data_IF_087212624896
#
_entry.id   IF_087212624896
#
_cell.length_a   1.000
_cell.length_b   1.000
_cell.length_c   1.000
_cell.angle_alpha   90.00
_cell.angle_beta   90.00
_cell.angle_gamma   90.00
#
_symmetry.space_group_name_H-M   'P 1'
#
loop_
_entity.id
_entity.type
_entity.pdbx_description
1 polymer ?
#
# COMPACT_ATOMS: atom_id res chain seq x y z
N UNK A 1 8.28 11.40 1.77
CA UNK A 1 8.28 9.86 1.92
C UNK A 1 7.15 9.58 2.66
N UNK A 2 7.30 9.39 4.36
CA UNK A 2 6.52 9.46 5.48
C UNK A 2 5.18 10.34 5.79
N UNK A 3 5.07 11.14 5.14
CA UNK A 3 3.58 12.34 4.86
C UNK A 3 2.79 11.53 4.19
N UNK A 4 3.28 10.87 2.73
CA UNK A 4 2.84 10.48 1.72
C UNK A 4 1.82 9.25 1.93
N UNK A 5 2.69 8.62 2.78
CA UNK A 5 2.28 6.78 3.11
C UNK A 5 1.27 7.39 4.24
N UNK A 6 1.37 8.37 5.38
CA UNK A 6 -0.19 9.02 6.17
C UNK A 6 -0.83 9.22 5.95
N UNK A 7 -0.92 9.96 4.10
CA UNK A 7 -2.13 10.17 4.12
C UNK A 7 -3.01 9.20 2.87
N UNK A 8 -2.46 7.87 3.33
CA UNK A 8 -3.19 6.49 2.50
C UNK A 8 -4.42 6.58 3.41
N UNK A 9 -6.04 5.65 3.14
CA UNK A 9 -6.72 4.99 3.71
C UNK A 9 -6.02 3.51 4.28
N UNK A 10 -6.26 3.81 5.57
CA UNK A 10 -5.67 2.57 6.23
C UNK A 10 -5.47 0.88 5.46
N UNK A 11 -6.17 0.68 4.45
CA UNK A 11 -5.85 -0.39 3.72
C UNK A 11 -4.97 -0.73 3.26
N UNK A 12 -4.17 1.04 2.23
CA UNK A 12 -3.63 0.56 1.56
C UNK A 12 -2.46 1.24 2.00
N UNK A 13 -2.53 2.23 2.73
CA UNK A 13 -0.99 1.77 4.15
C UNK A 13 -0.77 1.02 4.07
N UNK A 14 -1.34 -0.07 5.28
CA UNK A 14 -0.80 -1.49 5.43
C UNK A 14 -0.73 -1.89 4.63
N UNK A 15 -1.28 -2.63 3.27
CA UNK A 15 -0.53 -3.35 2.35
C UNK A 15 0.60 -2.86 2.03
N UNK A 16 0.79 -1.70 1.66
CA UNK A 16 2.00 -0.77 1.00
C UNK A 16 3.00 -1.05 2.10
N UNK A 17 2.95 -0.87 3.20
CA UNK A 17 3.97 -1.31 4.55
C UNK A 17 4.25 -2.35 4.67
N UNK A 18 3.42 -3.52 4.73
CA UNK A 18 3.75 -4.91 4.32
C UNK A 18 4.61 -5.51 2.98
N UNK A 19 4.28 -5.08 1.99
CA UNK A 19 4.93 -5.29 0.34
C UNK A 19 6.00 -4.50 0.53
N UNK A 20 6.50 -3.30 1.09
CA UNK A 20 7.59 -2.45 0.56
C UNK A 20 8.28 -2.56 1.25
N UNK A 21 8.17 -2.60 3.12
CA UNK A 21 8.93 -2.27 4.18
C UNK A 21 9.22 -4.23 4.14
N UNK A 22 8.30 -4.61 4.65
CA UNK A 22 8.22 -6.19 5.57
C UNK A 22 8.75 -6.70 4.71
N UNK A 23 8.31 -6.69 2.73
CA UNK A 23 8.73 -7.39 1.44
C UNK A 23 7.70 -8.75 1.39
N UNK A 24 6.74 -8.80 2.34
CA UNK A 24 5.68 -9.80 1.84
C UNK A 24 5.22 -9.55 0.71
N UNK A 25 4.79 -11.51 0.51
CA UNK A 25 4.47 -11.52 -1.07
C UNK A 25 2.63 -11.51 -0.97
N UNK A 26 1.75 -11.05 -2.14
CA UNK A 26 0.31 -10.70 -1.89
C UNK A 26 -0.25 -11.47 -1.72
N UNK A 27 0.49 -13.08 -1.16
CA UNK A 27 -0.77 -13.82 -0.68
C UNK A 27 -0.51 -13.78 1.03
N UNK A 28 0.89 -13.74 1.84
CA UNK A 28 0.76 -13.91 2.99
C UNK A 28 -0.12 -12.25 3.42
N UNK A 29 0.06 -11.28 2.30
CA UNK A 29 -0.53 -9.83 3.04
C UNK A 29 -2.29 -9.80 2.81
N UNK A 30 -2.61 -11.28 2.13
CA UNK A 30 -4.09 -11.51 1.59
C UNK A 30 -4.72 -12.16 2.55
N UNK A 31 -3.62 -12.97 3.74
CA UNK A 31 -3.69 -13.97 4.53
C UNK A 31 -3.98 -12.64 6.04
N UNK A 32 -3.11 -11.82 5.91
CA UNK A 32 -2.77 -10.53 7.13
C UNK A 32 -4.19 -9.83 7.07
N UNK A 33 -4.37 -9.50 5.66
CA UNK A 33 -5.39 -8.73 5.90
C UNK A 33 -7.01 -8.99 5.65
N UNK A 34 -7.25 -10.04 6.11
CA UNK A 34 -8.74 -10.92 5.59
C UNK A 34 -9.15 -10.63 4.32
N UNK A 35 -8.06 -10.73 2.86
CA UNK A 35 -8.67 -10.71 1.76
C UNK A 35 -8.40 -11.59 0.77
N UNK A 36 -8.16 -11.26 -0.51
CA UNK A 36 -7.70 -11.98 -1.86
C UNK A 36 -6.34 -11.30 -2.66
N UNK A 37 -5.24 -12.42 -2.72
CA UNK A 37 -4.03 -11.67 -3.38
C UNK A 37 -4.39 -10.93 -4.43
N UNK A 38 -5.50 -11.17 -5.01
CA UNK A 38 -5.97 -9.79 -6.04
C UNK A 38 -6.28 -8.70 -5.64
N UNK A 39 -7.08 -8.55 -4.33
CA UNK A 39 -7.43 -7.50 -3.45
C UNK A 39 -6.18 -6.61 -2.68
N UNK A 40 -5.04 -7.55 -2.30
CA UNK A 40 -4.03 -6.82 -1.54
C UNK A 40 -3.26 -5.96 -3.17
N UNK A 41 -2.89 -7.08 -3.86
CA UNK A 41 -2.08 -6.53 -5.18
C UNK A 41 -2.81 -4.80 -5.63
N UNK A 42 -4.19 -5.33 -5.93
CA UNK A 42 -4.63 -3.58 -6.33
C UNK A 42 -5.21 -2.64 -5.37
N UNK A 43 -5.30 -2.97 -4.07
CA UNK A 43 -4.67 -2.22 -2.91
C UNK A 43 -3.22 -1.33 -3.14
N UNK A 44 -2.30 -2.08 -3.13
CA UNK A 44 -0.61 -2.07 -3.11
C UNK A 44 -0.58 -0.65 -4.36
N UNK A 45 -1.13 -1.26 -5.73
CA UNK A 45 -1.06 0.00 -6.67
C UNK A 45 -1.84 1.15 -6.54
N UNK A 46 -2.80 1.16 -5.84
CA UNK A 46 -3.43 2.45 -5.62
C UNK A 46 -2.66 3.18 -4.61
N UNK A 47 -2.47 2.61 -3.54
CA UNK A 47 -1.51 2.84 -2.90
C UNK A 47 -0.15 3.81 -3.16
N UNK A 48 0.79 3.33 -4.30
CA UNK A 48 1.77 3.22 -5.02
C UNK A 48 1.09 4.14 -5.72
N UNK A 49 0.20 4.28 -6.86
CA UNK A 49 -0.06 5.50 -7.70
C UNK A 49 -0.41 7.11 -6.43
N UNK A 50 -0.99 6.84 -5.51
CA UNK A 50 -1.25 8.03 -4.41
C UNK A 50 0.11 8.62 -4.10
N UNK A 51 1.06 8.00 -3.39
CA UNK A 51 2.07 8.29 -2.82
C UNK A 51 2.86 9.04 -4.31
N UNK A 52 2.86 8.60 -5.37
CA UNK A 52 3.58 9.08 -6.30
C UNK A 52 2.74 10.28 -6.59
N UNK A 53 1.54 10.22 -6.67
CA UNK A 53 0.53 11.38 -7.14
C UNK A 53 0.38 12.79 -5.88
N UNK A 54 0.87 12.49 -4.64
CA UNK A 54 1.18 13.15 -3.13
C UNK A 54 2.80 13.83 -3.70
N UNK A 55 3.79 12.83 -4.02
CA UNK A 55 4.86 13.45 -4.09
C UNK A 55 5.11 14.39 -5.22
N UNK A 56 4.50 14.54 -6.16
CA UNK A 56 4.83 15.17 -7.44
C UNK A 56 3.84 16.48 -7.08
N UNK A 57 3.06 16.42 -6.06
CA UNK A 57 1.84 17.94 -5.96
C UNK A 57 3.15 18.47 -4.39
N UNK A 58 3.80 18.00 -3.83
CA UNK A 58 4.35 18.42 -2.45
C UNK A 58 5.61 18.62 -3.03
N UNK A 59 6.16 18.56 -4.23
CA UNK A 59 7.49 18.96 -4.39
C UNK A 59 7.56 20.73 -4.35
#
# INVERSE_FOLDING_TARGET
MQRAIRSLPTKQQLVFNLRYYDELDYAEIAHITASTPASAKANYHLAKDKIVKYLREND
#
